data_IF_725142611356
#
_entry.id   IF_725142611356
#
_cell.length_a   1.000
_cell.length_b   1.000
_cell.length_c   1.000
_cell.angle_alpha   90.00
_cell.angle_beta   90.00
_cell.angle_gamma   90.00
#
_symmetry.space_group_name_H-M   'P 1'
#
loop_
_entity.id
_entity.type
_entity.pdbx_description
1 polymer ?
#
# COMPACT_ATOMS: atom_id res chain seq x y z
N UNK A 1 -16.06 -11.17 -10.90
CA UNK A 1 -15.43 -11.26 -10.05
C UNK A 1 -15.89 -11.15 -9.14
N UNK A 2 -15.97 -11.95 -8.03
CA UNK A 2 -17.50 -12.09 -6.66
C UNK A 2 -16.76 -10.13 -6.31
N UNK A 3 -17.89 -9.60 -5.70
CA UNK A 3 -17.82 -8.09 -5.53
C UNK A 3 -17.04 -7.77 -3.87
N UNK A 4 -16.97 -8.91 -3.41
CA UNK A 4 -15.98 -9.20 -2.10
C UNK A 4 -14.68 -9.46 -2.62
N UNK A 5 -14.07 -9.88 -3.35
CA UNK A 5 -12.41 -9.70 -4.02
C UNK A 5 -12.15 -8.35 -4.67
N UNK A 6 -13.29 -7.71 -5.45
CA UNK A 6 -13.10 -6.54 -6.33
C UNK A 6 -12.93 -5.14 -4.87
N UNK A 7 -13.78 -5.53 -4.26
CA UNK A 7 -13.45 -4.65 -2.95
C UNK A 7 -12.49 -4.69 -1.94
N UNK A 8 -11.86 -5.76 -1.89
CA UNK A 8 -11.03 -5.93 -1.00
C UNK A 8 -9.36 -5.59 -1.86
N UNK A 9 -9.08 -6.10 -3.26
CA UNK A 9 -8.40 -5.95 -3.96
C UNK A 9 -8.36 -4.22 -4.75
N UNK A 10 -9.31 -3.33 -5.13
CA UNK A 10 -9.38 -2.44 -5.43
C UNK A 10 -9.68 -1.35 -4.11
N UNK A 11 -9.93 -1.79 -3.33
CA UNK A 11 -10.22 -0.58 -2.10
C UNK A 11 -9.43 -1.01 -0.93
N UNK A 12 -8.43 -1.56 -0.86
CA UNK A 12 -7.08 -1.85 0.44
C UNK A 12 -6.46 -1.03 -0.04
N UNK A 13 -6.18 -0.73 -0.81
CA UNK A 13 -4.98 1.01 -1.12
C UNK A 13 -5.70 1.75 -0.46
N UNK A 14 -7.09 1.93 -0.83
CA UNK A 14 -7.64 3.17 -0.14
C UNK A 14 -7.98 3.14 1.21
N UNK A 15 -7.74 2.58 1.71
CA UNK A 15 -8.14 2.12 2.74
C UNK A 15 -6.85 2.32 4.07
N UNK A 16 -5.83 1.92 3.39
CA UNK A 16 -4.33 1.98 3.67
C UNK A 16 -3.86 3.43 3.67
N UNK A 17 -4.37 4.01 2.47
CA UNK A 17 -4.00 5.30 2.22
C UNK A 17 -4.89 6.27 3.22
N UNK A 18 -6.30 6.29 3.53
CA UNK A 18 -7.13 6.73 4.43
C UNK A 18 -6.20 6.63 5.95
N UNK A 19 -5.79 5.88 6.28
CA UNK A 19 -5.61 4.93 7.62
C UNK A 19 -3.53 5.98 7.57
N UNK A 20 -3.26 5.96 6.58
CA UNK A 20 -2.24 6.82 6.89
C UNK A 20 -1.89 8.23 7.09
N UNK A 21 -3.09 8.68 6.44
CA UNK A 21 -3.87 10.15 6.75
C UNK A 21 -4.01 10.45 7.93
N UNK A 22 -4.70 9.53 8.59
CA UNK A 22 -5.50 9.73 10.18
C UNK A 22 -4.02 9.31 10.98
N UNK A 23 -3.15 8.82 10.81
CA UNK A 23 -2.52 8.39 11.88
C UNK A 23 -1.21 9.46 11.66
N UNK A 24 -1.23 10.48 10.07
CA UNK A 24 -0.24 11.37 10.28
C UNK A 24 -0.86 13.02 11.06
N UNK A 25 -2.46 12.53 11.15
CA UNK A 25 -2.84 13.95 11.98
C UNK A 25 -2.43 13.39 13.68
N UNK A 26 -2.29 14.77 14.29
CA UNK A 26 -2.47 14.87 15.92
C UNK A 26 -3.77 15.27 16.70
N UNK A 27 -4.54 15.49 15.59
CA UNK A 27 -5.84 15.14 16.59
C UNK A 27 -6.83 14.42 17.20
N UNK A 28 -6.53 13.30 16.32
CA UNK A 28 -7.61 12.01 16.40
C UNK A 28 -6.68 11.28 18.04
N UNK A 29 -7.04 11.23 19.02
CA UNK A 29 -6.55 10.60 19.88
C UNK A 29 -6.31 9.31 20.10
N UNK A 30 -7.66 8.54 19.56
CA UNK A 30 -7.58 6.80 19.52
C UNK A 30 -6.66 6.29 18.56
N UNK A 31 -6.42 7.08 17.26
CA UNK A 31 -5.63 7.13 16.17
C UNK A 31 -3.75 7.56 15.97
N UNK A 32 -3.84 8.75 16.10
CA UNK A 32 -2.70 9.68 16.59
C UNK A 32 -2.63 9.39 18.16
N UNK A 33 -1.62 8.16 18.31
CA UNK A 33 -1.22 8.71 19.96
C UNK A 33 0.64 8.88 19.32
N UNK A 34 0.57 10.05 19.08
CA UNK A 34 1.82 10.73 18.37
C UNK A 34 2.61 10.19 18.75
N UNK A 35 3.10 10.23 20.63
CA UNK A 35 4.03 10.18 20.72
C UNK A 35 3.57 8.03 22.12
N UNK A 36 3.07 7.21 21.53
CA UNK A 36 3.36 6.52 22.12
C UNK A 36 3.88 5.29 21.02
N UNK A 37 4.50 4.12 21.57
CA UNK A 37 4.83 2.92 21.06
C UNK A 37 4.00 2.12 20.33
N UNK A 38 2.67 2.23 21.20
CA UNK A 38 1.38 1.60 20.94
C UNK A 38 0.92 2.10 19.33
N UNK A 39 1.25 3.58 19.49
CA UNK A 39 0.58 3.64 18.11
C UNK A 39 1.70 3.27 16.66
N UNK A 40 3.21 3.33 17.17
CA UNK A 40 3.86 2.48 16.38
C UNK A 40 3.47 1.12 15.41
N UNK A 41 3.17 0.47 16.48
CA UNK A 41 2.82 -0.86 16.72
C UNK A 41 1.43 -1.04 15.64
N UNK A 42 0.51 -0.50 15.75
CA UNK A 42 -0.84 -0.30 15.01
C UNK A 42 -0.55 0.36 13.76
N UNK A 43 0.61 1.30 13.94
CA UNK A 43 1.08 1.07 12.23
C UNK A 43 1.52 -0.24 11.30
N UNK A 44 2.46 -0.78 12.62
CA UNK A 44 3.30 -1.80 11.67
C UNK A 44 2.13 -2.76 11.17
N UNK A 45 1.15 -3.17 12.60
CA UNK A 45 0.30 -4.09 11.99
C UNK A 45 -1.05 -3.54 11.42
N UNK A 46 -0.94 -2.75 10.81
CA UNK A 46 -1.80 -2.32 9.53
C UNK A 46 -1.12 -2.55 8.30
N UNK A 47 0.28 -2.22 8.53
CA UNK A 47 1.12 -2.37 7.14
C UNK A 47 1.11 -3.69 6.73
N UNK A 48 1.60 -4.19 7.73
CA UNK A 48 1.37 -6.03 7.81
C UNK A 48 0.34 -6.60 6.97
N UNK A 49 -1.07 -6.04 7.70
CA UNK A 49 -2.37 -6.47 7.64
C UNK A 49 -2.07 -6.31 6.22
N UNK A 50 -1.80 -4.98 5.12
CA UNK A 50 -2.39 -4.29 4.04
C UNK A 50 -1.73 -5.53 3.42
N UNK A 51 -0.23 -5.43 3.40
CA UNK A 51 0.68 -6.09 2.72
C UNK A 51 0.08 -7.55 2.58
N UNK A 52 -0.37 -8.09 3.72
CA UNK A 52 -0.84 -9.92 3.55
C UNK A 52 -1.96 -9.92 3.03
N UNK A 53 -2.93 -8.86 2.56
CA UNK A 53 -4.03 -9.04 1.72
C UNK A 53 -3.69 -8.97 0.25
N UNK A 54 -2.91 -7.90 0.08
CA UNK A 54 -1.91 -7.71 -1.34
C UNK A 54 -1.57 -8.96 -2.06
N UNK A 55 -0.50 -9.58 -1.48
CA UNK A 55 0.15 -10.54 -1.66
C UNK A 55 -0.67 -11.90 -1.78
N UNK A 56 -1.79 -11.89 -0.73
CA UNK A 56 -2.94 -13.42 -0.58
C UNK A 56 -3.64 -12.80 -1.90
N UNK A 57 -4.26 -11.74 -2.63
CA UNK A 57 -4.58 -11.70 -3.82
C UNK A 57 -4.14 -11.39 -4.73
N UNK A 58 -2.72 -11.54 -5.09
CA UNK A 58 -1.65 -11.78 -6.21
C UNK A 58 -1.55 -13.02 -6.24
N UNK A 59 -1.73 -14.10 -5.23
CA UNK A 59 -1.54 -15.46 -4.89
C UNK A 59 -2.35 -15.99 -5.65
N UNK A 60 -3.45 -15.81 -5.44
CA UNK A 60 -4.78 -16.31 -6.70
C UNK A 60 -5.00 -15.61 -7.42
N UNK A 61 -4.58 -15.22 -8.13
CA UNK A 61 -4.96 -14.32 -9.51
C UNK A 61 -4.39 -15.34 -10.37
N UNK A 62 -5.40 -15.22 -11.57
CA UNK A 62 -5.39 -15.95 -12.41
C UNK A 62 -4.41 -15.23 -14.00
N UNK A 63 -3.76 -15.83 -14.33
CA UNK A 63 -2.50 -15.74 -15.82
C UNK A 63 -4.07 -15.25 -16.85
N UNK A 64 -3.90 -13.83 -17.05
CA UNK A 64 -4.50 -13.49 -18.14
C UNK A 64 -5.89 -12.72 -17.84
N UNK A 65 -6.06 -12.77 -16.90
CA UNK A 65 -7.92 -12.81 -16.44
C UNK A 65 -7.67 -11.40 -15.60
N UNK A 66 -6.53 -10.91 -14.62
CA UNK A 66 -6.76 -10.01 -13.75
C UNK A 66 -5.71 -8.90 -14.26
N UNK A 67 -6.04 -7.43 -14.18
CA UNK A 67 -4.98 -6.50 -14.79
C UNK A 67 -3.93 -6.20 -13.67
N UNK A 68 -2.95 -6.35 -14.04
CA UNK A 68 -1.83 -6.23 -13.16
C UNK A 68 -1.26 -4.82 -13.19
N UNK A 69 -1.35 -3.83 -14.60
CA UNK A 69 -1.74 -2.55 -14.47
C UNK A 69 -2.28 -1.99 -13.56
N UNK A 70 -3.46 -2.02 -13.55
CA UNK A 70 -4.77 -1.32 -12.74
C UNK A 70 -3.95 -1.29 -11.08
N UNK A 71 -3.82 -2.68 -10.90
CA UNK A 71 -3.05 -3.23 -9.68
C UNK A 71 -1.54 -2.53 -9.27
N UNK A 72 -0.90 -1.86 -10.33
CA UNK A 72 0.17 -0.73 -10.02
C UNK A 72 -0.04 0.54 -9.70
N UNK A 73 -0.96 0.75 -10.46
CA UNK A 73 -1.73 2.33 -10.39
C UNK A 73 -2.52 2.26 -9.39
N UNK A 74 -2.96 1.62 -8.02
CA UNK A 74 -3.86 1.27 -7.02
C UNK A 74 -2.83 1.72 -5.94
N UNK A 75 -1.43 0.34 -6.60
CA UNK A 75 -0.33 0.44 -5.10
C UNK A 75 0.40 1.42 -5.19
N UNK A 76 0.28 2.53 -6.18
CA UNK A 76 0.43 4.35 -6.49
C UNK A 76 0.09 5.42 -5.30
N UNK A 77 -1.21 4.80 -5.09
CA UNK A 77 -1.99 5.75 -4.48
C UNK A 77 -1.05 6.12 -2.75
N UNK A 78 -1.21 4.81 -1.96
CA UNK A 78 -0.63 5.12 -0.77
C UNK A 78 0.73 5.84 -1.07
N UNK A 79 1.71 5.55 -1.88
CA UNK A 79 2.88 6.05 -2.16
C UNK A 79 3.15 7.71 -2.37
N UNK A 80 1.99 8.36 -3.21
CA UNK A 80 1.33 9.21 -3.17
C UNK A 80 1.32 10.16 -1.80
N UNK A 81 -0.22 9.46 -0.99
CA UNK A 81 -0.44 9.69 0.39
C UNK A 81 0.90 10.06 1.04
N UNK A 82 2.06 9.07 0.96
CA UNK A 82 3.04 9.07 2.14
C UNK A 82 3.85 10.55 1.40
N UNK A 83 3.93 10.31 -0.01
CA UNK A 83 4.76 11.76 -0.43
C UNK A 83 4.03 13.00 -0.13
N UNK A 84 2.94 13.36 -0.26
CA UNK A 84 1.77 14.25 0.20
C UNK A 84 2.51 14.74 2.19
N UNK A 85 1.90 13.43 2.74
CA UNK A 85 2.30 13.66 4.05
C UNK A 85 4.29 14.10 4.64
N UNK A 86 4.67 14.02 3.91
CA UNK A 86 6.65 14.55 3.90
C UNK A 86 6.70 15.96 3.72
N UNK A 87 5.88 16.12 2.43
CA UNK A 87 5.87 17.47 1.62
C UNK A 87 5.64 18.33 3.48
N UNK A 88 4.13 18.15 3.55
CA UNK A 88 3.25 18.64 4.50
C UNK A 88 4.33 19.22 6.22
N UNK A 89 4.90 17.78 6.49
CA UNK A 89 5.92 18.14 7.49
C UNK A 89 7.02 18.98 6.77
N UNK A 90 7.31 18.63 6.11
CA UNK A 90 9.02 18.97 5.38
C UNK A 90 8.66 21.39 5.59
N UNK A 91 6.93 21.22 5.34
CA UNK A 91 6.63 22.81 4.89
C UNK A 91 6.39 23.01 6.29
N UNK A 92 6.67 22.55 7.52
CA UNK A 92 5.59 22.36 8.83
C UNK A 92 4.01 22.57 9.12
N UNK A 93 3.50 22.13 7.97
CA UNK A 93 1.64 22.48 8.49
C UNK A 93 1.54 20.77 8.55
N UNK A 94 2.26 19.87 8.62
CA UNK A 94 2.11 18.78 9.61
C UNK A 94 2.70 18.51 10.45
N UNK A 95 3.43 18.75 11.78
CA UNK A 95 4.84 18.16 12.37
C UNK A 95 4.63 17.04 12.80
N UNK A 96 5.51 16.12 11.92
CA UNK A 96 5.48 14.54 12.69
C UNK A 96 6.36 14.23 14.31
N UNK A 97 5.96 13.60 14.82
CA UNK A 97 6.70 12.41 15.71
C UNK A 97 7.71 11.77 15.80
N UNK A 98 8.51 11.80 16.62
CA UNK A 98 9.82 10.53 16.14
C UNK A 98 9.40 9.43 15.74
N UNK A 99 7.63 8.54 16.37
CA UNK A 99 7.30 7.77 16.64
C UNK A 99 6.01 7.82 15.00
N UNK A 100 5.74 8.75 14.81
CA UNK A 100 4.50 8.77 13.56
C UNK A 100 6.13 8.98 12.16
N UNK A 101 6.88 9.09 12.71
CA UNK A 101 7.95 9.14 11.27
C UNK A 101 8.50 7.60 11.39
N UNK A 102 8.54 6.66 12.30
CA UNK A 102 9.34 5.98 12.42
C UNK A 102 8.08 4.73 11.52
N UNK A 103 7.09 4.82 12.20
CA UNK A 103 5.58 4.23 11.76
C UNK A 103 5.78 4.33 10.21
N UNK A 104 5.34 5.86 9.68
CA UNK A 104 5.44 6.14 8.11
C UNK A 104 6.48 5.46 7.42
N UNK A 105 7.51 5.74 7.82
CA UNK A 105 8.63 4.81 7.45
C UNK A 105 8.55 3.26 6.84
N UNK A 106 8.39 2.65 7.96
CA UNK A 106 7.53 1.45 8.04
C UNK A 106 6.83 0.59 6.50
N UNK A 107 5.66 2.09 6.76
CA UNK A 107 4.46 2.02 5.51
C UNK A 107 5.20 2.13 4.30
N UNK A 108 5.96 3.07 4.28
CA UNK A 108 6.61 3.58 3.23
C UNK A 108 7.44 2.59 2.65
N UNK A 109 8.50 1.55 3.40
CA UNK A 109 9.08 0.26 3.06
C UNK A 109 8.28 -0.48 2.33
N UNK A 110 6.51 -1.06 3.42
CA UNK A 110 5.45 -1.70 2.96
C UNK A 110 4.86 -1.29 1.53
N UNK A 111 4.87 0.13 1.37
CA UNK A 111 4.24 0.66 -0.23
C UNK A 111 5.56 -0.14 -1.59
N UNK A 112 6.74 0.48 -1.28
CA UNK A 112 7.57 -0.15 -2.10
C UNK A 112 7.32 -0.96 -2.33
N UNK A 113 7.77 -2.08 -1.21
CA UNK A 113 7.28 -3.43 -1.56
C UNK A 113 6.22 -3.99 -2.71
N UNK A 114 5.03 -3.37 -1.87
CA UNK A 114 3.75 -3.98 -2.56
C UNK A 114 4.10 -3.34 -4.49
N UNK A 115 4.38 -2.18 -4.73
CA UNK A 115 4.86 -2.09 -6.21
C UNK A 115 5.88 -3.11 -7.08
N UNK A 116 6.70 -3.18 -6.15
CA UNK A 116 7.78 -4.21 -6.50
C UNK A 116 7.35 -5.76 -7.03
N UNK A 117 6.09 -6.24 -6.51
CA UNK A 117 5.62 -7.41 -6.44
C UNK A 117 4.41 -7.23 -7.85
N UNK A 118 3.92 -5.65 -7.35
CA UNK A 118 2.91 -5.66 -8.27
C UNK A 118 3.74 -5.36 -10.06
N UNK A 119 4.63 -5.09 -9.68
CA UNK A 119 5.62 -4.97 -11.46
C UNK A 119 6.66 -6.21 -11.51
N UNK A 120 6.72 -6.79 -10.63
CA UNK A 120 7.32 -8.43 -11.12
C UNK A 120 6.28 -9.24 -11.70
N UNK A 121 5.07 -8.81 -10.88
CA UNK A 121 4.53 -9.88 -11.74
C UNK A 121 3.45 -9.48 -13.20
N UNK A 122 3.63 -8.26 -13.43
CA UNK A 122 3.46 -7.41 -14.68
C UNK A 122 4.41 -8.24 -15.82
N UNK A 123 5.89 -7.83 -15.48
CA UNK A 123 6.63 -8.58 -15.95
C UNK A 123 6.75 -9.99 -16.29
N UNK A 124 6.44 -10.90 -15.29
CA UNK A 124 6.03 -12.11 -15.69
C UNK A 124 5.01 -12.38 -16.00
N UNK A 125 3.99 -11.77 -16.56
CA UNK A 125 2.77 -12.03 -16.83
C UNK A 125 2.52 -11.69 -18.52
N UNK A 126 3.48 -10.58 -18.69
CA UNK A 126 4.15 -10.42 -20.01
C UNK A 126 5.17 -11.13 -20.64
N UNK A 127 6.01 -11.88 -19.76
CA UNK A 127 6.97 -13.09 -20.64
C UNK A 127 6.21 -13.94 -20.89
N UNK A 128 5.07 -14.13 -20.23
CA UNK A 128 4.32 -15.73 -20.75
C UNK A 128 3.46 -15.26 -21.81
N UNK A 129 2.89 -14.14 -22.03
CA UNK A 129 2.29 -13.53 -23.49
C UNK A 129 3.16 -13.52 -24.46
N UNK A 130 4.38 -13.21 -24.30
CA UNK A 130 4.87 -13.33 -25.41
C UNK A 130 5.60 -14.87 -25.86
N UNK A 131 6.32 -15.23 -24.43
CA UNK A 131 6.30 -16.81 -24.66
C UNK A 131 4.95 -17.65 -25.47
N UNK A 132 3.62 -17.72 -25.28
CA UNK A 132 2.36 -18.52 -25.87
C UNK A 132 2.76 -17.69 -27.28
N UNK A 133 2.98 -16.58 -27.75
CA UNK A 133 2.63 -15.64 -28.96
C UNK A 133 3.68 -16.74 -30.04
N UNK A 134 5.44 -16.60 -29.54
CA UNK A 134 6.22 -17.35 -30.23
C UNK A 134 5.92 -18.62 -30.22
N UNK A 135 5.42 -19.64 -29.57
CA UNK A 135 4.93 -21.06 -29.66
C UNK A 135 3.73 -21.27 -30.81
N UNK A 136 2.69 -20.21 -31.74
CA UNK A 136 1.94 -20.39 -32.38
C UNK A 136 2.96 -19.93 -34.05
#
# INVERSE_FOLDING_TARGET
>A
MSFVRFLFREGSPFVFSVFLVLFSLQNIPMLSLPDSSFGMFVAAAFSIGYMGIQMGLSAFARVGKDGPVVDLFLSLIPLFTLLVIVVLDIVGKLPLSMFQIFGLAIAAMVVLMDIIFNTLILFKMNRLANDYVAMQ
#
